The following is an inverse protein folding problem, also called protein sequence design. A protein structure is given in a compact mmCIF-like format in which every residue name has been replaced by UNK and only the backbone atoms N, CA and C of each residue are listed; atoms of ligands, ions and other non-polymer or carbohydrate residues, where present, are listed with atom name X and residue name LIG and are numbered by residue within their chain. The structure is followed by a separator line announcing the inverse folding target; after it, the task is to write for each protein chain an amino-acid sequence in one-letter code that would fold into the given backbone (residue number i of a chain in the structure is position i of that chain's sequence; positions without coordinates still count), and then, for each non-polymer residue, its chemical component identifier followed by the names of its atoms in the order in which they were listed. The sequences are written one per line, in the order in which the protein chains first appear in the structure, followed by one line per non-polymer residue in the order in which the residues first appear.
data_IF_592401503722
#
_entry.id   IF_592401503722
#
_cell.length_a   1.000
_cell.length_b   1.000
_cell.length_c   1.000
_cell.angle_alpha   90.00
_cell.angle_beta   90.00
_cell.angle_gamma   90.00
#
_symmetry.space_group_name_H-M   'P 1'
#
loop_
_entity.id
_entity.type
_entity.pdbx_description
1 polymer ?
#
# COMPACT_ATOMS: atom_id res chain seq x y z
N UNK A 1 -15.77 18.96 -61.82
CA UNK A 1 -14.68 18.81 -61.12
C UNK A 1 -15.43 18.20 -59.63
N UNK A 2 -15.19 16.70 -59.27
CA UNK A 2 -15.21 16.33 -57.88
C UNK A 2 -14.15 17.14 -56.69
N UNK A 3 -14.53 18.19 -56.16
CA UNK A 3 -15.18 17.00 -54.89
C UNK A 3 -14.28 16.94 -53.53
N UNK A 4 -14.49 17.78 -52.55
CA UNK A 4 -13.68 17.43 -51.14
C UNK A 4 -14.34 17.87 -50.20
N UNK A 5 -15.83 17.48 -49.26
CA UNK A 5 -15.98 17.18 -48.40
C UNK A 5 -15.11 17.00 -47.14
N UNK A 6 -14.23 18.19 -46.69
CA UNK A 6 -13.49 17.70 -45.53
C UNK A 6 -14.47 17.05 -43.98
N UNK A 7 -14.40 15.90 -44.20
CA UNK A 7 -15.22 15.38 -43.01
C UNK A 7 -13.92 15.16 -41.78
N UNK A 8 -14.14 16.33 -40.80
CA UNK A 8 -13.95 16.11 -39.43
C UNK A 8 -14.72 15.24 -39.27
N UNK A 9 -14.44 14.13 -39.23
CA UNK A 9 -14.91 12.62 -38.41
C UNK A 9 -14.33 13.11 -36.97
N UNK A 10 -14.96 13.26 -36.08
CA UNK A 10 -14.31 13.82 -34.94
C UNK A 10 -14.65 12.42 -34.18
N UNK A 11 -13.69 11.78 -34.18
CA UNK A 11 -13.23 10.32 -33.45
C UNK A 11 -13.45 10.30 -31.80
N UNK A 12 -14.70 9.99 -31.75
CA UNK A 12 -15.86 9.86 -30.33
C UNK A 12 -14.96 8.44 -30.00
N UNK A 13 -13.30 8.94 -29.95
CA UNK A 13 -12.39 7.58 -28.71
C UNK A 13 -13.43 7.64 -27.39
N UNK A 14 -14.21 6.19 -27.28
CA UNK A 14 -14.76 5.85 -26.45
C UNK A 14 -14.98 5.69 -24.92
N UNK A 15 -14.75 7.04 -23.95
CA UNK A 15 -14.51 7.15 -22.99
C UNK A 15 -14.55 5.74 -22.19
N UNK A 16 -15.05 4.55 -22.34
CA UNK A 16 -14.80 3.24 -21.32
C UNK A 16 -13.29 3.02 -21.58
N UNK A 17 -13.06 3.16 -22.48
CA UNK A 17 -11.02 2.37 -22.53
C UNK A 17 -10.09 3.27 -21.37
N UNK A 18 -10.74 4.57 -21.35
CA UNK A 18 -9.92 5.00 -20.26
C UNK A 18 -10.40 4.32 -18.85
N UNK A 19 -11.30 4.68 -18.24
CA UNK A 19 -11.91 3.91 -17.72
C UNK A 19 -11.56 2.20 -16.83
N UNK A 20 -10.82 1.57 -17.97
CA UNK A 20 -10.24 -0.16 -17.37
C UNK A 20 -8.94 0.37 -17.29
N UNK A 21 -8.27 1.75 -18.03
CA UNK A 21 -7.16 1.65 -18.24
C UNK A 21 -6.40 2.60 -16.65
N UNK A 22 -7.66 3.30 -15.93
CA UNK A 22 -7.42 4.24 -15.02
C UNK A 22 -7.60 3.12 -13.65
N UNK A 23 -8.70 2.31 -13.53
CA UNK A 23 -8.85 0.97 -12.55
C UNK A 23 -7.51 -0.15 -12.90
N UNK A 24 -6.95 -0.26 -13.84
CA UNK A 24 -5.94 -0.98 -13.66
C UNK A 24 -4.50 -0.61 -13.35
N UNK A 25 -4.40 0.59 -13.72
CA UNK A 25 -3.29 1.75 -13.10
C UNK A 25 -3.65 1.79 -11.51
N UNK A 26 -5.10 2.21 -11.23
CA UNK A 26 -5.05 2.30 -9.17
C UNK A 26 -4.46 0.96 -9.22
N UNK A 27 -5.44 -0.55 -9.14
CA UNK A 27 -4.99 -1.58 -9.09
C UNK A 27 -3.88 -1.71 -8.62
N UNK A 28 -2.74 -1.44 -9.74
CA UNK A 28 -1.22 -1.27 -9.98
C UNK A 28 -0.41 -0.96 -8.69
N UNK A 29 -1.28 0.65 -8.89
CA UNK A 29 -0.25 1.39 -8.05
C UNK A 29 -0.95 1.44 -6.32
N UNK A 30 -2.08 0.50 -5.65
CA UNK A 30 -2.16 0.01 -4.49
C UNK A 30 -1.37 -1.06 -4.60
N UNK A 31 -1.41 -2.38 -5.77
CA UNK A 31 -0.10 -3.39 -5.24
C UNK A 31 0.99 -2.87 -4.91
N UNK A 32 2.04 -2.33 -5.93
CA UNK A 32 3.04 -1.69 -5.79
C UNK A 32 3.55 -0.86 -3.71
N UNK A 33 2.47 -0.02 -4.06
CA UNK A 33 2.08 0.04 -2.27
C UNK A 33 2.29 -0.58 -0.88
N UNK A 34 1.58 -1.39 -1.54
CA UNK A 34 1.26 -3.18 0.19
C UNK A 34 2.68 -3.58 -0.34
N UNK A 35 3.55 -3.98 -1.90
CA UNK A 35 4.97 -4.25 -1.34
C UNK A 35 5.59 -4.06 -0.93
N UNK A 36 5.78 -2.67 -1.27
CA UNK A 36 6.53 -1.79 -0.70
C UNK A 36 6.12 -1.26 1.02
N UNK A 37 5.46 -1.47 1.13
CA UNK A 37 4.83 -1.88 2.77
C UNK A 37 5.34 -2.82 3.39
N UNK A 38 5.37 -3.95 2.93
CA UNK A 38 5.61 -5.22 2.97
C UNK A 38 7.66 -5.32 3.25
N UNK A 39 8.42 -4.68 1.96
CA UNK A 39 9.72 -4.31 2.05
C UNK A 39 10.26 -4.15 3.54
N UNK A 40 9.61 -2.71 3.75
CA UNK A 40 9.65 -1.50 4.87
C UNK A 40 9.26 -2.55 6.33
N UNK A 41 8.24 -3.32 6.44
CA UNK A 41 8.01 -3.96 7.81
C UNK A 41 9.12 -5.58 8.05
N UNK A 42 9.54 -6.02 7.16
CA UNK A 42 10.65 -6.78 6.62
C UNK A 42 12.33 -6.35 7.42
N UNK A 43 12.39 -4.98 6.71
CA UNK A 43 13.67 -4.14 7.31
C UNK A 43 13.66 -3.61 8.79
N UNK A 44 12.45 -3.34 9.25
CA UNK A 44 12.07 -3.46 10.61
C UNK A 44 12.15 -4.79 11.67
N UNK A 45 11.77 -6.08 11.25
CA UNK A 45 12.08 -7.33 11.77
C UNK A 45 13.40 -7.66 11.57
N UNK A 46 14.14 -7.46 10.63
CA UNK A 46 15.81 -7.67 10.08
C UNK A 46 16.70 -6.84 11.34
N UNK A 47 16.19 -5.47 11.04
CA UNK A 47 16.85 -4.83 11.92
C UNK A 47 17.00 -4.83 13.47
N UNK A 48 15.80 -5.35 13.94
CA UNK A 48 15.55 -5.76 15.32
C UNK A 48 16.21 -7.10 15.42
N UNK A 49 16.06 -8.20 14.79
CA UNK A 49 17.10 -8.83 15.25
C UNK A 49 18.08 -8.99 15.07
N UNK A 50 18.72 -8.33 14.37
CA UNK A 50 20.84 -7.62 14.80
C UNK A 50 20.69 -7.01 15.35
N UNK A 51 20.14 -6.11 15.87
CA UNK A 51 20.44 -4.85 16.80
C UNK A 51 19.56 -4.27 17.54
N UNK A 52 18.69 -5.02 18.58
CA UNK A 52 17.39 -4.27 19.21
C UNK A 52 17.76 -3.18 19.76
N UNK A 53 19.10 -3.19 20.56
CA UNK A 53 19.16 -1.80 21.29
C UNK A 53 19.54 -0.58 20.48
N UNK A 54 19.80 -0.08 19.30
CA UNK A 54 19.85 0.70 18.68
C UNK A 54 19.14 1.93 18.14
N UNK A 55 18.75 2.62 19.65
CA UNK A 55 17.30 3.04 19.32
C UNK A 55 17.08 4.48 17.91
N UNK A 56 18.11 4.52 17.08
CA UNK A 56 18.15 5.60 16.42
C UNK A 56 17.67 4.81 15.17
N UNK A 57 18.21 4.29 15.10
CA UNK A 57 18.10 2.97 13.62
C UNK A 57 16.50 2.78 14.01
N UNK A 58 16.22 1.79 14.84
CA UNK A 58 14.83 1.75 15.17
C UNK A 58 13.48 2.51 15.12
N UNK A 59 14.06 4.03 15.19
CA UNK A 59 12.91 5.17 15.14
C UNK A 59 13.22 5.45 13.69
N UNK A 60 13.95 5.22 12.95
CA UNK A 60 13.93 5.68 11.46
C UNK A 60 13.19 4.27 10.63
N UNK A 61 13.29 2.72 11.44
CA UNK A 61 12.85 2.27 10.65
C UNK A 61 10.88 2.30 10.94
N UNK A 62 10.89 2.71 11.65
CA UNK A 62 9.57 2.58 12.54
C UNK A 62 9.19 3.98 11.49
N UNK A 63 9.80 5.37 11.55
CA UNK A 63 9.26 5.98 10.97
C UNK A 63 8.83 5.56 9.13
N UNK A 64 9.67 4.95 8.43
CA UNK A 64 10.00 4.67 7.07
C UNK A 64 8.17 3.75 6.76
N UNK A 65 8.66 3.04 7.73
CA UNK A 65 7.54 2.24 8.07
C UNK A 65 5.84 2.38 8.13
N UNK A 66 5.99 3.76 9.13
CA UNK A 66 4.49 4.19 8.85
C UNK A 66 4.61 5.37 7.57
N UNK A 67 5.54 5.23 7.16
CA UNK A 67 5.21 6.75 6.01
C UNK A 67 4.58 5.48 4.44
N UNK A 68 5.06 4.08 4.42
CA UNK A 68 4.42 3.10 3.62
C UNK A 68 3.35 3.50 3.95
N UNK A 69 2.63 2.68 5.08
CA UNK A 69 1.40 2.87 5.66
C UNK A 69 0.45 3.53 4.88
N UNK A 70 0.59 5.07 5.31
CA UNK A 70 0.24 6.43 4.27
C UNK A 70 0.11 6.12 3.19
N UNK A 71 1.60 5.30 2.55
CA UNK A 71 1.45 5.34 1.51
C UNK A 71 0.50 4.40 0.56
N UNK A 72 0.12 3.39 1.26
CA UNK A 72 -0.57 2.31 1.08
C UNK A 72 -2.23 2.89 1.10
N UNK A 73 -2.66 3.63 2.51
CA UNK A 73 -4.03 4.57 2.89
C UNK A 73 -4.01 5.03 1.91
N UNK A 74 -2.96 6.12 0.62
CA UNK A 74 -3.67 6.37 -0.28
C UNK A 74 -3.62 5.84 -0.97
N UNK A 75 -3.07 5.24 -1.93
CA UNK A 75 -3.09 4.71 -3.03
C UNK A 75 -3.57 3.36 -3.41
N UNK A 76 -4.26 2.68 -2.17
CA UNK A 76 -5.88 1.87 -1.97
C UNK A 76 -6.99 2.87 -1.60
N UNK A 77 -6.85 4.04 -1.52
CA UNK A 77 -8.72 4.67 -0.90
C UNK A 77 -9.42 4.20 -2.19
N UNK A 78 -9.21 4.26 -3.33
CA UNK A 78 -10.07 4.36 -4.50
C UNK A 78 -9.98 3.03 -5.52
N UNK A 79 -8.84 2.34 -4.58
CA UNK A 79 -8.95 0.31 -5.29
C UNK A 79 -9.63 -0.71 -4.43
N UNK A 80 -10.45 -0.84 -5.12
CA UNK A 80 -11.42 -1.98 -5.08
C UNK A 80 -10.45 -2.92 -4.12
N UNK A 81 -10.73 -2.70 -2.90
CA UNK A 81 -10.11 -3.78 -1.88
C UNK A 81 -11.48 -5.18 -1.67
N UNK A 82 -11.09 -6.14 -1.84
CA UNK A 82 -11.68 -7.25 -2.28
C UNK A 82 -12.92 -7.76 -0.84
N UNK A 83 -12.78 -6.90 0.28
CA UNK A 83 -13.04 -7.58 1.49
C UNK A 83 -13.12 -5.85 2.26
N UNK A 84 -14.36 -6.04 2.66
CA UNK A 84 -14.52 -5.03 3.67
C UNK A 84 -13.60 -5.24 5.17
N UNK A 85 -13.39 -6.60 4.87
CA UNK A 85 -12.93 -6.90 6.68
C UNK A 85 -11.20 -6.76 6.54
N UNK A 86 -10.74 -6.45 4.98
CA UNK A 86 -9.37 -6.22 4.68
C UNK A 86 -8.78 -4.77 4.90
N UNK A 87 -10.20 -3.77 4.99
CA UNK A 87 -10.14 -2.50 5.21
C UNK A 87 -10.01 -2.56 6.54
N UNK A 88 -10.99 -2.66 7.13
CA UNK A 88 -11.61 -2.96 8.55
C UNK A 88 -10.18 -3.48 9.58
N UNK A 89 -9.59 -4.88 9.05
CA UNK A 89 -8.69 -5.34 10.12
C UNK A 89 -7.51 -4.08 9.82
N UNK A 90 -6.74 -3.39 8.65
CA UNK A 90 -5.80 -2.67 8.02
C UNK A 90 -6.01 -1.45 9.44
N UNK A 91 -6.84 -0.68 9.36
CA UNK A 91 -7.28 0.12 10.29
C UNK A 91 -6.70 0.23 11.92
N UNK A 92 -7.29 -0.98 12.24
CA UNK A 92 -6.71 -2.00 13.75
C UNK A 92 -5.09 -1.96 13.82
N UNK A 93 -4.74 -2.35 12.54
CA UNK A 93 -3.05 -2.90 12.72
C UNK A 93 -2.50 -1.48 12.41
N UNK A 94 -2.73 -0.54 11.77
CA UNK A 94 -2.55 1.04 11.98
C UNK A 94 -2.62 1.88 13.54
N UNK A 95 -3.46 1.32 14.14
CA UNK A 95 -3.63 2.11 15.29
C UNK A 95 -2.66 0.75 16.23
N UNK A 96 -2.21 -0.21 15.75
CA UNK A 96 -1.69 -1.14 16.60
C UNK A 96 -0.28 -0.53 16.40
N UNK A 97 0.28 -0.34 15.27
CA UNK A 97 1.13 -0.18 14.68
C UNK A 97 1.44 1.31 15.38
N UNK A 98 1.18 2.31 15.35
CA UNK A 98 1.23 3.43 16.05
C UNK A 98 1.98 3.61 17.50
N UNK A 99 1.10 2.54 18.25
CA UNK A 99 1.04 1.73 19.67
C UNK A 99 2.73 1.44 19.53
N UNK A 100 2.66 0.69 19.01
CA UNK A 100 3.94 -0.09 19.06
C UNK A 100 5.14 1.28 18.29
N UNK A 101 5.04 1.72 17.79
CA UNK A 101 6.61 2.75 17.06
C UNK A 101 6.13 3.96 18.37
N UNK A 102 5.40 4.28 19.11
CA UNK A 102 5.40 5.47 20.23
C UNK A 102 6.18 4.36 21.59
N UNK A 103 6.06 3.03 21.26
CA UNK A 103 6.93 2.41 22.83
C UNK A 103 8.48 2.48 22.11
N UNK A 104 8.37 1.94 20.78
CA UNK A 104 9.90 1.93 20.57
C UNK A 104 10.86 3.00 20.90
N UNK A 105 10.43 4.20 20.82
CA UNK A 105 11.40 5.41 21.11
C UNK A 105 11.30 5.57 22.47
N UNK A 106 11.33 4.28 23.92
CA UNK A 106 11.50 4.44 25.30
C UNK A 106 12.06 3.10 25.47
N UNK A 107 11.61 1.33 24.73
CA UNK A 107 12.07 0.51 24.68
C UNK A 107 12.00 -0.25 23.68
N UNK A 108 12.56 -1.31 23.13
CA UNK A 108 12.32 -2.47 22.09
C UNK A 108 10.18 -2.38 22.45
N UNK A 109 9.96 -2.48 21.21
CA UNK A 109 8.49 -2.68 21.10
C UNK A 109 8.56 -4.25 21.10
N UNK A 110 7.48 -4.85 21.55
CA UNK A 110 6.91 -6.37 20.29
C UNK A 110 6.69 -5.86 19.64
N UNK A 111 6.68 -6.96 18.55
CA UNK A 111 6.83 -6.80 16.70
C UNK A 111 5.79 -7.20 16.43
N UNK A 112 4.58 -7.15 16.91
CA UNK A 112 3.13 -7.69 17.26
C UNK A 112 2.72 -7.40 15.57
N UNK A 113 2.63 -6.15 15.89
CA UNK A 113 2.11 -5.36 14.53
C UNK A 113 2.96 -5.63 13.24
N UNK A 114 3.94 -5.84 13.55
CA UNK A 114 5.10 -5.53 12.58
C UNK A 114 4.67 -6.77 11.54
N UNK A 115 4.54 -7.81 12.40
CA UNK A 115 4.29 -9.42 12.23
C UNK A 115 2.69 -9.02 11.38
N UNK A 116 1.70 -8.89 11.93
CA UNK A 116 0.54 -9.09 11.90
C UNK A 116 0.37 -7.68 10.39
N UNK A 117 1.01 -6.86 10.19
CA UNK A 117 0.77 -6.30 9.23
C UNK A 117 1.76 -6.89 7.87
N UNK A 118 2.93 -7.57 8.53
CA UNK A 118 3.20 -8.53 7.18
C UNK A 118 2.67 -9.62 6.85
N UNK A 119 1.74 -10.34 7.65
CA UNK A 119 0.52 -11.10 7.49
C UNK A 119 -0.60 -10.47 6.48
N UNK A 120 -0.75 -9.70 6.63
CA UNK A 120 -1.93 -8.79 6.11
C UNK A 120 -1.52 -8.42 4.62
N UNK A 121 -0.42 -7.77 4.43
CA UNK A 121 0.23 -8.01 3.34
C UNK A 121 0.55 -8.93 2.32
N UNK A 122 0.39 -10.17 2.66
CA UNK A 122 0.60 -11.05 1.58
C UNK A 122 -1.03 -11.47 1.57
N UNK A 123 -2.25 -11.25 1.90
CA UNK A 123 -3.92 -11.50 1.84
C UNK A 123 -4.08 -10.79 1.36
N UNK A 124 -3.96 -9.25 1.05
CA UNK A 124 -3.73 -7.75 0.28
C UNK A 124 -3.22 -8.06 -1.13
N UNK A 125 -1.86 -8.88 -1.37
CA UNK A 125 -1.44 -8.86 -2.48
C UNK A 125 -2.33 -10.66 -3.35
N UNK A 126 -2.87 -11.31 -2.34
CA UNK A 126 -3.47 -12.03 -3.41
C UNK A 126 -4.93 -12.03 -3.60
N UNK A 127 -5.66 -10.81 -2.86
CA UNK A 127 -6.92 -10.42 -3.38
C UNK A 127 -6.98 -9.07 -3.98
N UNK A 128 -5.78 -8.46 -4.83
CA UNK A 128 -5.33 -7.81 -5.69
C UNK A 128 -4.87 -8.39 -7.08
N UNK A 129 -4.25 -9.46 -7.12
CA UNK A 129 -3.70 -10.41 -7.84
C UNK A 129 -4.88 -11.54 -8.36
N UNK A 130 -5.67 -11.99 -7.86
CA UNK A 130 -6.36 -13.15 -8.07
C UNK A 130 -8.12 -12.45 -8.73
N UNK A 131 -7.69 -11.14 -9.00
CA UNK A 131 -8.70 -10.45 -9.97
C UNK A 131 -8.66 -10.26 -11.25
#
# INVERSE_FOLDING_TARGET
MIGLVVGLVAFWVPIRMDRQAQERERSRTCVDAVIDLRAALRTIENGYATNPDHKSERTVDWAAGKAEIERVRASCLDAPLASANGVEQSKMLWQQYDTEQNAARHSPPPLEAVRALDAWTLDAIADLTQR
#
